data_IF_277311424992
#
_entry.id   IF_277311424992
#
_cell.length_a   1.000
_cell.length_b   1.000
_cell.length_c   1.000
_cell.angle_alpha   90.00
_cell.angle_beta   90.00
_cell.angle_gamma   90.00
#
_symmetry.space_group_name_H-M   'P 1'
#
loop_
_entity.id
_entity.type
_entity.pdbx_description
1 polymer ?
#
# COMPACT_ATOMS: atom_id res chain seq x y z
N UNK A 1 -14.49 -7.14 -11.24
CA UNK A 1 -13.47 -7.74 -10.60
C UNK A 1 -13.63 -7.42 -9.14
N UNK A 2 -13.55 -8.69 -7.76
CA UNK A 2 -13.87 -8.12 -6.98
C UNK A 2 -12.48 -7.84 -5.88
N UNK A 3 -12.74 -7.29 -5.12
CA UNK A 3 -11.59 -6.84 -4.01
C UNK A 3 -10.51 -8.04 -3.97
N UNK A 4 -10.74 -9.03 -3.58
CA UNK A 4 -10.04 -10.17 -3.16
C UNK A 4 -9.27 -10.80 -4.38
N UNK A 5 -9.92 -10.75 -5.62
CA UNK A 5 -9.20 -11.03 -6.89
C UNK A 5 -8.42 -9.84 -7.26
N UNK A 6 -8.21 -8.58 -6.78
CA UNK A 6 -7.18 -7.59 -7.27
C UNK A 6 -6.31 -7.76 -6.34
N UNK A 7 -6.26 -7.94 -5.22
CA UNK A 7 -5.50 -7.90 -3.84
C UNK A 7 -4.25 -9.50 -4.40
N UNK A 8 -5.14 -10.51 -4.62
CA UNK A 8 -3.97 -11.60 -5.82
C UNK A 8 -3.17 -11.08 -6.68
N UNK A 9 -3.81 -10.43 -7.42
CA UNK A 9 -3.03 -9.79 -8.78
C UNK A 9 -2.31 -9.58 -8.13
N UNK A 10 -2.26 -7.97 -7.48
CA UNK A 10 -0.86 -7.80 -6.97
C UNK A 10 -0.03 -7.84 -6.34
N UNK A 11 -0.29 -9.15 -5.41
CA UNK A 11 0.94 -9.69 -4.55
C UNK A 11 1.26 -10.49 -5.89
N UNK A 12 1.10 -11.39 -6.44
CA UNK A 12 2.01 -12.11 -7.08
C UNK A 12 2.80 -10.69 -8.45
N UNK A 13 2.23 -9.67 -8.98
CA UNK A 13 2.89 -8.95 -9.62
C UNK A 13 3.81 -8.29 -8.80
N UNK A 14 3.65 -7.57 -7.89
CA UNK A 14 4.81 -7.19 -6.61
C UNK A 14 5.73 -7.62 -6.56
N UNK A 15 5.78 -9.35 -6.40
CA UNK A 15 6.53 -9.90 -6.06
C UNK A 15 7.70 -10.32 -7.04
N UNK A 16 6.79 -10.69 -8.09
CA UNK A 16 7.84 -10.39 -9.90
C UNK A 16 8.34 -9.47 -9.96
N UNK A 17 7.95 -8.10 -9.75
CA UNK A 17 8.58 -7.02 -9.91
C UNK A 17 10.55 -7.15 -8.94
N UNK A 18 9.75 -6.96 -7.92
CA UNK A 18 10.82 -7.28 -6.78
C UNK A 18 11.83 -8.04 -7.10
N UNK A 19 11.67 -9.22 -7.48
CA UNK A 19 13.04 -10.31 -7.44
C UNK A 19 13.63 -9.78 -8.81
N UNK A 20 13.27 -8.45 -9.83
CA UNK A 20 13.94 -8.48 -11.29
C UNK A 20 14.70 -6.67 -10.51
N UNK A 21 14.37 -6.13 -9.35
CA UNK A 21 14.13 -4.69 -9.51
C UNK A 21 14.41 -4.87 -7.74
N UNK A 22 15.00 -3.70 -7.40
CA UNK A 22 15.16 -2.87 -6.06
C UNK A 22 13.85 -2.59 -6.02
N UNK A 23 13.47 -2.58 -4.49
CA UNK A 23 11.61 -1.96 -4.05
C UNK A 23 11.50 -0.75 -4.05
N UNK A 24 11.20 0.01 -4.76
CA UNK A 24 10.75 1.17 -4.93
C UNK A 24 9.38 1.04 -4.77
N UNK A 25 8.77 2.69 -4.66
CA UNK A 25 7.49 2.84 -4.18
C UNK A 25 6.03 2.70 -5.31
N UNK A 26 5.61 1.60 -5.13
CA UNK A 26 4.64 1.23 -6.59
C UNK A 26 3.43 1.63 -6.22
N UNK A 27 2.57 1.97 -7.12
CA UNK A 27 0.84 2.19 -7.16
C UNK A 27 0.06 0.81 -7.92
N UNK A 28 -0.54 0.27 -7.84
CA UNK A 28 -1.60 -0.28 -8.59
C UNK A 28 -2.48 0.26 -8.75
N UNK A 29 -3.63 0.35 -9.75
CA UNK A 29 -4.65 0.34 -10.11
C UNK A 29 -5.75 -0.27 -10.77
N UNK A 30 -7.34 -0.30 -9.83
CA UNK A 30 -8.41 -1.10 -10.69
C UNK A 30 -9.04 -0.32 -11.27
N UNK A 31 -8.83 0.00 -12.76
CA UNK A 31 -9.69 0.57 -13.68
C UNK A 31 -11.35 0.32 -13.51
N UNK A 32 -12.35 1.22 -13.82
CA UNK A 32 -12.90 0.98 -14.35
C UNK A 32 -13.53 -0.20 -14.85
N UNK A 33 -12.81 -0.62 -16.00
CA UNK A 33 -13.15 -1.62 -17.28
C UNK A 33 -12.34 -2.69 -16.76
N UNK A 34 -11.98 -3.06 -15.22
CA UNK A 34 -11.25 -4.04 -14.48
C UNK A 34 -9.96 -4.59 -15.15
N UNK A 35 -9.43 -3.88 -15.49
CA UNK A 35 -7.84 -3.61 -16.14
C UNK A 35 -7.08 -3.37 -14.60
N UNK A 36 -6.06 -3.80 -14.49
CA UNK A 36 -5.06 -3.58 -13.59
C UNK A 36 -4.02 -2.84 -14.16
N UNK A 37 -3.77 -1.51 -13.48
CA UNK A 37 -2.46 -0.79 -13.98
C UNK A 37 -1.28 -0.43 -13.11
N UNK A 38 -0.22 -0.54 -13.41
CA UNK A 38 0.73 -0.54 -12.44
C UNK A 38 1.43 1.15 -13.17
N UNK A 39 1.75 2.16 -11.53
CA UNK A 39 2.07 3.23 -11.83
C UNK A 39 3.41 2.94 -10.76
N UNK A 40 4.64 3.35 -11.40
CA UNK A 40 5.58 3.80 -10.70
C UNK A 40 6.23 5.07 -10.53
N UNK A 41 6.49 5.24 -8.90
CA UNK A 41 6.53 6.83 -8.75
C UNK A 41 8.08 7.07 -8.72
N UNK A 42 8.14 8.17 -9.02
CA UNK A 42 9.34 8.99 -9.17
C UNK A 42 10.62 8.93 -8.05
N UNK A 43 11.77 8.69 -7.58
CA UNK A 43 12.03 8.46 -6.69
C UNK A 43 12.07 10.02 -5.60
N UNK A 44 12.28 11.24 -6.58
CA UNK A 44 11.83 12.58 -5.49
C UNK A 44 10.61 12.49 -4.21
N UNK A 45 9.66 11.28 -4.59
CA UNK A 45 8.48 11.94 -4.11
C UNK A 45 8.73 10.97 -2.77
N UNK A 46 9.78 9.94 -2.38
CA UNK A 46 10.07 9.35 -1.47
C UNK A 46 10.79 10.95 -0.12
N UNK A 47 10.93 11.99 -1.10
CA UNK A 47 11.34 13.27 -0.18
C UNK A 47 10.32 14.23 1.02
N UNK A 48 9.31 13.82 0.13
CA UNK A 48 8.02 15.10 0.04
C UNK A 48 7.03 13.90 0.42
N UNK A 49 6.69 13.65 1.41
CA UNK A 49 5.26 12.32 1.11
C UNK A 49 3.84 13.26 0.98
N UNK A 50 3.87 14.69 1.03
CA UNK A 50 2.39 15.66 0.89
C UNK A 50 2.69 15.26 -0.37
N UNK A 51 3.25 15.63 -1.26
CA UNK A 51 3.15 15.96 -2.60
C UNK A 51 3.24 14.46 -2.98
N UNK A 52 3.64 13.43 -2.41
CA UNK A 52 3.59 12.27 -3.18
C UNK A 52 2.39 11.79 -2.62
N UNK A 53 1.66 11.20 -1.77
CA UNK A 53 0.23 11.44 -1.10
C UNK A 53 -0.90 12.40 -2.48
N UNK A 54 -0.65 13.46 -2.63
CA UNK A 54 -1.32 14.28 -3.09
C UNK A 54 -1.41 14.37 -5.10
N UNK A 55 -0.65 13.39 -4.78
CA UNK A 55 0.04 13.15 -6.56
C UNK A 55 -1.06 11.51 -7.03
N UNK A 56 -1.08 10.53 -5.92
CA UNK A 56 -1.27 9.38 -5.99
C UNK A 56 -2.54 9.89 -5.84
N UNK A 57 -3.48 10.61 -5.13
CA UNK A 57 -4.89 10.88 -5.10
C UNK A 57 -5.34 11.60 -6.35
N UNK A 58 -4.52 12.32 -7.24
CA UNK A 58 -5.06 13.00 -8.07
C UNK A 58 -4.98 11.92 -9.26
N UNK A 59 -4.34 10.91 -9.33
CA UNK A 59 -3.83 9.89 -10.33
C UNK A 59 -5.57 8.83 -10.24
N UNK A 60 -5.48 8.77 -8.87
CA UNK A 60 -7.12 7.84 -8.33
C UNK A 60 -8.16 8.33 -8.90
N UNK A 61 -8.55 9.64 -8.29
CA UNK A 61 -9.03 10.37 -9.37
C UNK A 61 -9.48 10.07 -11.13
N UNK A 62 -8.20 10.66 -11.59
CA UNK A 62 -8.30 10.88 -13.02
C UNK A 62 -8.72 9.29 -13.67
N UNK A 63 -8.29 8.32 -13.06
CA UNK A 63 -8.07 7.29 -12.86
C UNK A 63 -9.82 6.23 -13.24
N UNK A 64 -10.33 7.06 -12.07
CA UNK A 64 -11.40 6.46 -11.24
C UNK A 64 -11.51 5.20 -10.64
N UNK A 65 -10.44 5.05 -10.14
CA UNK A 65 -10.22 3.92 -9.38
C UNK A 65 -10.92 2.98 -8.32
N UNK A 66 -11.56 1.81 -8.64
CA UNK A 66 -12.36 1.28 -7.59
C UNK A 66 -11.26 0.99 -6.79
N UNK A 67 -10.46 -0.06 -6.90
CA UNK A 67 -9.66 -0.24 -5.95
C UNK A 67 -8.42 0.37 -6.16
N UNK A 68 -7.42 0.63 -4.81
CA UNK A 68 -5.87 1.38 -5.27
C UNK A 68 -5.06 0.45 -4.49
N UNK A 69 -3.54 -0.13 -4.61
CA UNK A 69 -2.66 -0.70 -3.39
C UNK A 69 -1.31 0.14 -3.53
N UNK A 70 -1.00 0.30 -2.70
CA UNK A 70 0.43 1.27 -2.12
C UNK A 70 1.46 0.37 -1.88
N UNK A 71 2.45 0.16 -2.64
CA UNK A 71 3.45 -1.06 -1.34
C UNK A 71 4.98 0.12 -1.61
N UNK A 72 5.51 0.05 -0.64
CA UNK A 72 6.75 0.57 -0.34
C UNK A 72 7.77 0.09 0.48
N UNK A 73 8.58 0.10 0.74
CA UNK A 73 9.55 -0.38 2.14
C UNK A 73 8.91 0.35 3.38
N UNK A 74 8.95 0.05 4.62
CA UNK A 74 8.79 0.96 5.42
C UNK A 74 9.07 0.01 6.65
N UNK A 75 9.42 1.15 7.99
CA UNK A 75 9.94 0.31 9.38
C UNK A 75 8.70 0.15 10.09
N UNK A 76 8.44 -1.32 10.67
CA UNK A 76 7.45 -1.30 11.49
C UNK A 76 7.77 -1.65 12.82
N UNK A 77 7.15 -0.93 13.53
CA UNK A 77 7.77 -0.66 15.04
C UNK A 77 7.10 -1.88 15.99
N UNK A 78 7.38 -2.23 17.02
CA UNK A 78 6.63 -2.88 17.82
C UNK A 78 7.07 -1.48 19.21
N UNK A 79 6.11 -1.20 19.98
CA UNK A 79 5.89 -0.02 20.96
C UNK A 79 5.32 -1.00 22.17
N UNK A 80 5.87 -0.41 23.21
CA UNK A 80 5.35 -0.65 24.77
C UNK A 80 4.01 0.19 25.04
N UNK A 81 2.84 -0.35 24.88
CA UNK A 81 1.60 0.23 25.29
C UNK A 81 1.44 0.98 26.55
N UNK A 82 2.76 0.20 27.23
CA UNK A 82 2.39 1.59 28.90
C UNK A 82 3.34 2.46 28.53
N UNK A 83 4.51 2.52 27.80
CA UNK A 83 5.92 3.45 27.69
C UNK A 83 5.77 4.56 26.62
N UNK A 84 5.14 3.90 25.55
CA UNK A 84 5.22 3.96 24.05
C UNK A 84 6.61 3.84 23.83
N UNK A 85 7.70 3.32 24.21
CA UNK A 85 8.85 3.29 24.04
C UNK A 85 8.60 2.32 23.10
N UNK A 86 9.84 2.31 22.10
CA UNK A 86 10.04 1.53 20.71
C UNK A 86 10.73 0.17 21.19
N UNK A 87 10.13 -1.07 21.24
CA UNK A 87 10.69 -2.32 21.54
C UNK A 87 11.94 -2.41 20.11
N UNK A 88 11.33 -2.88 19.33
CA UNK A 88 11.77 -3.60 17.93
C UNK A 88 11.24 -2.88 16.95
N UNK A 89 12.17 -2.49 15.87
CA UNK A 89 11.85 -2.43 14.71
C UNK A 89 12.60 -3.18 13.55
N UNK A 90 11.31 -3.26 13.05
CA UNK A 90 12.01 -4.46 11.35
C UNK A 90 11.22 -3.98 9.63
N UNK A 91 12.51 -4.26 9.36
CA UNK A 91 12.24 -3.48 7.93
C UNK A 91 11.11 -4.32 6.96
N UNK A 92 10.71 -4.04 6.66
CA UNK A 92 9.62 -4.72 6.02
C UNK A 92 9.17 -4.22 4.78
N UNK A 93 8.54 -4.92 3.61
CA UNK A 93 8.02 -4.39 2.52
C UNK A 93 6.08 -4.22 3.02
N UNK A 94 5.46 -2.74 3.30
CA UNK A 94 4.23 -2.83 3.14
C UNK A 94 3.48 -2.72 2.39
N UNK A 95 2.11 -2.93 2.06
CA UNK A 95 1.73 -3.09 1.35
C UNK A 95 0.10 -2.98 1.85
N UNK A 96 -0.94 -1.35 1.24
CA UNK A 96 -1.92 -0.44 1.76
C UNK A 96 -3.01 -1.41 0.23
N UNK A 97 -4.07 -1.77 0.73
CA UNK A 97 -5.17 -1.78 -0.12
C UNK A 97 -6.04 -0.97 0.40
N UNK A 98 -7.11 -0.77 -0.71
CA UNK A 98 -7.87 0.29 -0.44
C UNK A 98 -8.87 0.10 -1.44
N UNK A 99 -10.59 -0.61 -0.86
CA UNK A 99 -11.79 -0.27 -1.70
C UNK A 99 -12.30 0.73 -1.07
N UNK A 100 -13.05 1.98 -2.52
CA UNK A 100 -13.44 2.78 -2.49
C UNK A 100 -15.16 2.64 -2.58
N UNK A 101 -15.32 1.24 -2.63
CA UNK A 101 -16.85 0.77 -2.98
C UNK A 101 -17.31 1.10 -1.57
N UNK A 102 -16.34 0.64 -0.49
CA UNK A 102 -17.04 0.45 0.95
C UNK A 102 -16.33 0.87 2.05
N UNK A 103 -15.22 1.88 1.53
CA UNK A 103 -14.29 2.75 2.60
C UNK A 103 -13.40 1.49 3.12
N UNK A 104 -12.88 0.28 2.69
CA UNK A 104 -12.40 -0.48 3.24
C UNK A 104 -11.13 -0.24 3.08
N UNK A 105 -10.08 -0.65 3.89
CA UNK A 105 -8.64 -0.90 3.86
C UNK A 105 -8.11 -2.08 4.48
N UNK A 106 -6.89 -2.41 4.09
CA UNK A 106 -6.28 -3.21 4.37
C UNK A 106 -4.54 -3.44 4.23
N UNK A 107 -4.53 -3.48 5.29
CA UNK A 107 -2.48 -3.57 4.92
C UNK A 107 -2.04 -4.66 5.38
N UNK A 108 -0.95 -5.01 4.76
CA UNK A 108 0.22 -6.44 5.11
C UNK A 108 1.19 -5.67 5.06
N UNK A 109 2.30 -6.54 6.19
CA UNK A 109 3.58 -6.42 5.84
C UNK A 109 4.21 -7.46 5.84
N UNK A 110 5.68 -7.38 5.29
CA UNK A 110 6.23 -8.58 5.38
C UNK A 110 7.21 -8.08 5.21
N UNK A 111 8.00 -9.45 6.59
CA UNK A 111 9.58 -9.11 6.80
C UNK A 111 10.79 -9.56 5.36
N UNK A 112 11.56 -8.88 5.27
CA UNK A 112 12.59 -9.32 4.40
C UNK A 112 13.55 -10.26 5.12
N UNK A 113 13.40 -11.67 5.15
CA UNK A 113 14.57 -13.03 5.59
C UNK A 113 15.80 -12.42 4.64
N UNK A 114 15.77 -12.76 3.36
CA UNK A 114 17.23 -12.39 2.82
C UNK A 114 16.59 -11.92 1.41
N UNK A 115 17.24 -11.98 0.58
CA UNK A 115 17.64 -11.31 -0.72
C UNK A 115 15.92 -12.26 -1.43
N UNK A 116 14.90 -11.54 -1.80
CA UNK A 116 13.56 -12.42 -2.69
C UNK A 116 13.32 -13.53 -1.68
N UNK A 117 13.39 -13.35 -0.55
CA UNK A 117 12.64 -14.05 0.56
C UNK A 117 12.38 -13.30 1.41
N UNK A 118 10.40 -13.47 1.85
CA UNK A 118 9.75 -12.57 2.89
C UNK A 118 9.21 -13.46 3.70
N UNK A 119 8.13 -13.18 5.00
CA UNK A 119 7.82 -14.18 5.41
C UNK A 119 6.42 -12.67 6.25
N UNK A 120 5.29 -13.51 6.75
CA UNK A 120 4.46 -12.31 6.83
C UNK A 120 4.95 -12.25 8.26
N UNK A 121 4.81 -10.86 8.47
CA UNK A 121 5.01 -9.70 9.88
C UNK A 121 3.28 -9.40 10.53
N UNK A 122 2.60 -8.81 9.76
CA UNK A 122 1.67 -7.97 10.70
C UNK A 122 0.68 -7.67 9.26
N UNK A 123 -1.04 -7.71 10.06
CA UNK A 123 -2.21 -7.22 8.94
C UNK A 123 -2.88 -6.25 9.71
N UNK A 124 -3.64 -5.51 9.38
CA UNK A 124 -4.44 -4.49 9.74
C UNK A 124 -5.55 -4.26 8.75
N UNK A 125 -6.87 -4.36 9.15
CA UNK A 125 -7.93 -3.94 8.23
C UNK A 125 -8.89 -3.51 9.03
N UNK A 126 -9.79 -2.32 8.65
CA UNK A 126 -10.62 -0.98 9.28
C UNK A 126 -12.08 -0.86 7.47
N UNK A 127 -12.82 -0.99 8.06
CA UNK A 127 -13.93 -0.07 7.58
C UNK A 127 -14.33 1.16 8.13
N UNK A 128 -13.82 1.74 8.92
CA UNK A 128 -14.37 3.10 9.53
C UNK A 128 -13.52 4.49 8.73
N UNK A 129 -13.76 4.67 7.66
CA UNK A 129 -13.71 5.76 6.99
C UNK A 129 -13.00 7.46 7.46
N UNK A 130 -13.14 6.99 9.06
CA UNK A 130 -12.78 8.39 10.36
C UNK A 130 -11.39 8.00 11.20
N UNK A 131 -11.05 6.85 10.64
CA UNK A 131 -9.94 6.14 11.07
C UNK A 131 -8.44 6.72 10.62
N UNK A 132 -7.81 7.78 11.39
CA UNK A 132 -6.92 8.64 10.45
C UNK A 132 -5.48 7.58 10.38
N UNK A 133 -5.43 6.95 9.24
CA UNK A 133 -4.78 5.79 8.82
C UNK A 133 -3.44 6.20 8.09
N UNK A 134 -2.19 6.70 8.40
CA UNK A 134 -1.13 6.94 8.05
C UNK A 134 -1.45 5.95 6.47
N UNK A 135 -1.10 6.74 5.40
CA UNK A 135 -1.46 5.63 3.69
C UNK A 135 -3.03 5.46 2.73
N UNK A 136 -4.17 6.15 3.87
CA UNK A 136 -5.51 6.36 3.30
C UNK A 136 -5.84 7.49 2.76
N UNK A 137 -5.89 6.77 1.19
CA UNK A 137 -6.66 7.72 0.07
C UNK A 137 -7.64 8.53 -0.14
N UNK A 138 -7.96 9.61 -0.07
CA UNK A 138 -9.28 10.62 -0.55
C UNK A 138 -9.56 10.55 -1.60
N UNK A 139 -10.73 10.20 -2.02
CA UNK A 139 -10.82 10.01 -3.28
C UNK A 139 -12.41 10.98 -3.31
N UNK A 140 -12.08 12.03 -3.82
CA UNK A 140 -13.37 12.69 -3.69
C UNK A 140 -15.00 13.38 -4.24
N UNK A 141 -14.75 12.06 -5.46
CA UNK A 141 -15.95 12.14 -6.61
C UNK A 141 -16.63 10.79 -6.14
N UNK A 142 -16.23 9.99 -5.21
CA UNK A 142 -17.42 9.09 -5.51
C UNK A 142 -18.73 9.23 -4.75
#
# INVERSE_FOLDING_TARGET
MEFSEFKLKVFKKYFDIEKEEEAIPVLFLCLPNNRTKLCRLPEHYLEDKNKMEAHIEEIIELADAKYVSFAANALVHKVDNNTEDVLESTECISMMFQDFTRDHVYTVSFEKVSEHQYKFHSEFSSDDPDTSMDGRFVKSNR
#
